data_IF_105872715493
#
_entry.id   IF_105872715493
#
_cell.length_a   1.000
_cell.length_b   1.000
_cell.length_c   1.000
_cell.angle_alpha   90.00
_cell.angle_beta   90.00
_cell.angle_gamma   90.00
#
_symmetry.space_group_name_H-M   'P 1'
#
loop_
_entity.id
_entity.type
_entity.pdbx_description
1 polymer ?
#
# COMPACT_ATOMS: atom_id res chain seq x y z
N UNK A 1 16.89 -57.92 6.87
CA UNK A 1 15.75 -56.73 6.01
C UNK A 1 14.80 -57.16 6.14
N UNK A 2 14.15 -57.45 6.68
CA UNK A 2 12.53 -57.04 6.81
C UNK A 2 12.07 -55.69 7.43
N UNK A 3 12.75 -54.43 8.20
CA UNK A 3 12.69 -53.78 8.89
C UNK A 3 12.46 -52.66 8.05
N UNK A 4 13.23 -52.75 6.74
CA UNK A 4 13.55 -51.14 5.79
C UNK A 4 12.62 -51.05 5.01
N UNK A 5 11.89 -52.33 4.55
CA UNK A 5 10.77 -52.13 3.71
C UNK A 5 9.41 -51.58 4.65
N UNK A 6 8.92 -51.82 5.81
CA UNK A 6 8.28 -51.02 6.36
C UNK A 6 8.57 -50.05 6.57
N UNK A 7 9.59 -49.35 7.38
CA UNK A 7 9.34 -48.16 6.88
C UNK A 7 9.72 -47.30 5.94
N UNK A 8 9.90 -47.76 4.17
CA UNK A 8 9.64 -47.23 3.11
C UNK A 8 7.70 -46.65 2.75
N UNK A 9 7.27 -47.68 2.97
CA UNK A 9 5.89 -47.80 2.83
C UNK A 9 5.32 -46.97 4.12
N UNK A 10 5.86 -46.66 5.29
CA UNK A 10 4.92 -45.61 6.08
C UNK A 10 5.28 -44.95 5.75
N UNK A 11 6.18 -44.26 5.23
CA UNK A 11 6.86 -42.74 4.50
C UNK A 11 6.14 -42.88 3.70
N UNK A 12 5.78 -43.56 2.44
CA UNK A 12 5.02 -43.56 1.48
C UNK A 12 3.46 -43.01 1.93
N UNK A 13 2.97 -43.52 2.98
CA UNK A 13 1.45 -43.62 3.35
C UNK A 13 1.23 -42.14 3.94
N UNK A 14 2.38 -41.50 4.59
CA UNK A 14 2.17 -40.39 5.51
C UNK A 14 2.21 -39.03 4.53
N UNK A 15 3.22 -39.88 3.54
CA UNK A 15 3.48 -38.25 1.77
C UNK A 15 1.86 -38.06 1.53
N UNK A 16 1.40 -39.22 1.53
CA UNK A 16 -0.17 -39.47 0.72
C UNK A 16 -0.81 -38.83 1.43
N UNK A 17 -1.04 -38.98 2.67
CA UNK A 17 -2.49 -38.66 3.79
C UNK A 17 -1.75 -36.90 3.77
N UNK A 18 -0.70 -36.67 4.08
CA UNK A 18 -0.50 -35.46 3.37
C UNK A 18 -0.61 -34.42 2.63
N UNK A 19 -0.75 -35.31 1.39
CA UNK A 19 -0.87 -34.59 -0.18
C UNK A 19 -1.74 -34.64 -0.19
N UNK A 20 -3.05 -35.61 0.35
CA UNK A 20 -4.35 -35.82 0.30
C UNK A 20 -4.77 -34.59 1.00
N UNK A 21 -4.35 -34.52 2.15
CA UNK A 21 -5.13 -33.00 2.93
C UNK A 21 -4.38 -31.63 2.39
N UNK A 22 -3.38 -31.51 1.90
CA UNK A 22 -2.69 -30.46 1.38
C UNK A 22 -3.94 -29.88 -0.12
N UNK A 23 -4.17 -31.08 -0.93
CA UNK A 23 -5.09 -31.15 -2.10
C UNK A 23 -6.37 -30.69 -1.56
N UNK A 24 -7.48 -30.98 -0.60
CA UNK A 24 -8.43 -30.93 -0.14
C UNK A 24 -8.26 -29.23 0.08
N UNK A 25 -7.34 -29.17 1.26
CA UNK A 25 -7.32 -27.61 1.75
C UNK A 25 -7.32 -26.37 0.75
N UNK A 26 -6.44 -26.48 -0.04
CA UNK A 26 -6.74 -26.19 -1.41
C UNK A 26 -7.86 -25.93 -2.60
N UNK A 27 -8.22 -26.74 -2.47
CA UNK A 27 -10.43 -27.17 -3.10
C UNK A 27 -11.32 -26.56 -2.05
N UNK A 28 -10.76 -26.64 -1.23
CA UNK A 28 -12.10 -26.17 0.51
C UNK A 28 -11.62 -24.31 0.18
N UNK A 29 -10.91 -23.70 -0.25
CA UNK A 29 -10.59 -21.89 -0.51
C UNK A 29 -11.53 -22.22 -0.70
N UNK A 30 -12.35 -21.08 -0.60
CA UNK A 30 -13.51 -20.50 -1.60
C UNK A 30 -12.40 -19.34 -2.12
N UNK A 31 -12.17 -19.40 -3.29
CA UNK A 31 -11.67 -18.54 -4.56
C UNK A 31 -13.00 -17.39 -4.59
N UNK A 32 -13.11 -17.02 -3.50
CA UNK A 32 -13.83 -15.64 -4.02
C UNK A 32 -13.69 -14.86 -5.08
N UNK A 33 -14.70 -15.52 -6.20
CA UNK A 33 -14.40 -14.76 -7.44
C UNK A 33 -15.72 -13.97 -6.48
N UNK A 34 -15.29 -12.80 -6.17
CA UNK A 34 -16.12 -11.48 -6.59
C UNK A 34 -16.26 -11.12 -7.97
N UNK A 35 -17.64 -11.28 -7.99
CA UNK A 35 -18.16 -11.09 -9.51
C UNK A 35 -17.76 -9.50 -9.61
N UNK A 36 -17.22 -9.30 -10.33
CA UNK A 36 -16.58 -7.84 -10.44
C UNK A 36 -17.71 -7.50 -11.81
N UNK A 37 -18.50 -6.32 -11.68
CA UNK A 37 -19.21 -6.08 -12.86
C UNK A 37 -18.05 -5.36 -13.63
N UNK A 38 -18.54 -6.01 -15.06
CA UNK A 38 -17.71 -4.96 -16.24
C UNK A 38 -17.23 -4.14 -16.23
N UNK A 39 -18.20 -2.80 -15.40
CA UNK A 39 -17.84 -1.75 -15.12
C UNK A 39 -16.34 -1.20 -14.12
N UNK A 40 -16.57 -1.69 -13.24
CA UNK A 40 -15.79 -2.45 -12.24
C UNK A 40 -14.21 -2.80 -12.72
N UNK A 41 -14.40 -3.90 -13.80
CA UNK A 41 -13.05 -4.42 -13.87
C UNK A 41 -13.09 -3.76 -14.93
N UNK A 42 -13.39 -2.70 -15.76
CA UNK A 42 -12.98 -1.12 -16.67
C UNK A 42 -12.35 -0.29 -15.97
N UNK A 43 -12.82 -0.10 -14.66
CA UNK A 43 -12.47 1.01 -13.71
C UNK A 43 -10.84 0.65 -12.92
N UNK A 44 -10.60 -0.53 -12.75
CA UNK A 44 -9.52 -1.39 -12.09
C UNK A 44 -8.61 -0.97 -13.42
N UNK A 45 -8.45 -1.65 -14.57
CA UNK A 45 -7.69 -2.08 -15.73
C UNK A 45 -7.43 -0.08 -16.05
N UNK A 46 -8.49 0.86 -15.77
CA UNK A 46 -8.50 2.12 -16.28
C UNK A 46 -7.53 2.78 -15.13
N UNK A 47 -7.55 2.09 -13.62
CA UNK A 47 -6.46 2.21 -12.39
C UNK A 47 -4.94 1.86 -12.85
N UNK A 48 -4.64 0.44 -13.71
CA UNK A 48 -3.88 0.08 -13.57
C UNK A 48 -3.20 0.74 -14.81
N UNK A 49 -3.35 1.11 -15.51
CA UNK A 49 -2.89 1.67 -16.76
C UNK A 49 -2.43 3.11 -16.69
N UNK A 50 -3.32 3.77 -15.63
CA UNK A 50 -3.29 5.32 -15.17
C UNK A 50 -1.66 5.66 -15.12
N UNK A 51 -1.41 6.90 -15.74
CA UNK A 51 -0.03 7.72 -15.83
C UNK A 51 0.26 7.88 -14.26
N UNK A 52 0.97 7.51 -13.33
CA UNK A 52 1.79 7.68 -12.30
C UNK A 52 2.96 8.29 -11.98
N UNK A 53 3.13 9.29 -11.25
CA UNK A 53 4.77 9.66 -11.07
C UNK A 53 4.91 9.65 -9.45
N UNK A 54 5.99 9.63 -9.22
CA UNK A 54 6.81 9.80 -7.78
C UNK A 54 7.10 10.74 -7.57
N UNK A 55 6.86 10.91 -6.19
CA UNK A 55 8.28 11.80 -5.81
C UNK A 55 8.80 11.80 -4.26
N UNK A 56 9.72 12.03 -3.95
CA UNK A 56 10.35 12.17 -2.35
C UNK A 56 10.47 13.27 -1.79
N UNK A 57 9.83 13.26 -0.42
CA UNK A 57 9.64 13.88 0.15
C UNK A 57 10.18 13.92 1.63
N UNK A 58 11.69 14.87 2.02
CA UNK A 58 12.40 14.56 3.20
C UNK A 58 11.53 16.07 4.20
N UNK A 59 10.73 15.36 5.13
CA UNK A 59 10.56 16.55 5.95
C UNK A 59 10.60 16.31 7.51
N UNK A 60 9.85 17.43 8.45
CA UNK A 60 9.74 17.06 9.87
C UNK A 60 8.27 16.40 9.41
N UNK A 61 8.01 15.70 10.97
CA UNK A 61 6.72 15.14 11.48
C UNK A 61 5.58 16.52 11.39
N UNK A 62 5.89 17.72 11.93
CA UNK A 62 4.99 19.10 12.08
C UNK A 62 4.64 19.59 10.91
N UNK A 63 4.91 19.03 9.77
CA UNK A 63 4.48 19.28 8.12
C UNK A 63 3.86 18.43 7.62
N UNK A 64 3.59 17.35 7.61
CA UNK A 64 2.68 16.22 7.17
C UNK A 64 1.94 16.41 7.43
N UNK A 65 0.67 17.14 8.04
CA UNK A 65 -0.62 17.56 8.30
C UNK A 65 -0.69 18.68 7.20
N UNK A 66 -0.07 19.46 7.01
CA UNK A 66 -0.27 20.29 5.29
C UNK A 66 -0.40 19.70 3.99
N UNK A 67 0.92 18.71 3.82
CA UNK A 67 1.10 18.17 2.93
C UNK A 67 -0.09 17.38 2.80
N UNK A 68 -1.03 16.56 4.00
CA UNK A 68 -2.16 15.54 3.39
C UNK A 68 -3.30 16.57 3.26
N UNK A 69 -3.58 17.92 3.88
CA UNK A 69 -4.59 18.59 3.01
C UNK A 69 -4.42 18.96 1.99
N UNK A 70 -2.92 19.13 1.54
CA UNK A 70 -2.84 19.43 -0.10
C UNK A 70 -3.59 18.46 -0.81
N UNK A 71 -2.96 17.22 -0.39
CA UNK A 71 -3.64 16.06 -1.33
C UNK A 71 -5.47 15.90 -0.96
N UNK A 72 -5.56 15.60 -0.02
CA UNK A 72 -7.13 16.07 0.35
C UNK A 72 -7.68 17.13 -0.53
N UNK A 73 -7.26 18.31 -0.74
CA UNK A 73 -7.77 19.30 -1.23
C UNK A 73 -7.66 19.14 -2.65
N UNK A 74 -6.73 17.90 -3.08
CA UNK A 74 -6.52 18.05 -4.96
C UNK A 74 -7.75 16.83 -4.99
N UNK A 75 -8.04 16.18 -4.12
CA UNK A 75 -8.98 14.80 -4.55
C UNK A 75 -10.47 15.07 -4.43
N UNK A 76 -11.37 14.37 -4.89
CA UNK A 76 -12.68 14.97 -4.93
C UNK A 76 -13.42 14.08 -2.99
N UNK A 77 -12.74 12.79 -3.60
CA UNK A 77 -12.79 11.66 -2.72
C UNK A 77 -11.74 10.63 -2.26
N UNK A 78 -11.98 10.10 -1.74
CA UNK A 78 -11.09 8.62 -0.84
C UNK A 78 -9.98 9.02 0.35
N UNK A 79 -9.59 10.18 0.46
CA UNK A 79 -8.61 11.02 1.92
C UNK A 79 -9.39 11.64 2.48
N UNK A 80 -10.11 11.14 3.58
CA UNK A 80 -10.64 11.77 4.52
C UNK A 80 -10.29 11.63 5.99
N UNK A 81 -10.66 13.10 6.69
CA UNK A 81 -9.27 13.87 7.78
C UNK A 81 -9.39 12.43 8.97
N UNK A 82 -10.75 11.54 9.20
CA UNK A 82 -9.98 10.52 10.31
C UNK A 82 -9.06 9.60 9.87
N UNK A 83 -8.80 8.84 8.51
CA UNK A 83 -8.10 8.50 7.70
C UNK A 83 -6.44 9.09 8.36
N UNK A 84 -6.59 10.62 7.27
CA UNK A 84 -5.20 10.86 7.80
C UNK A 84 -4.97 11.50 9.48
N UNK A 85 -5.60 11.32 10.07
CA UNK A 85 -5.52 12.19 11.35
C UNK A 85 -5.13 9.94 11.92
N UNK A 86 -5.57 9.16 11.53
CA UNK A 86 -5.02 7.59 11.97
C UNK A 86 -3.97 7.90 11.29
N UNK A 87 -3.41 7.75 10.06
CA UNK A 87 -1.98 7.78 9.52
C UNK A 87 -0.73 8.68 10.03
N UNK A 88 -1.00 9.64 10.72
CA UNK A 88 -0.33 10.48 11.67
C UNK A 88 0.23 9.92 12.54
N UNK A 89 -1.35 9.71 13.17
CA UNK A 89 -0.58 8.49 14.53
C UNK A 89 0.06 7.42 14.03
N UNK A 90 0.21 7.29 13.19
CA UNK A 90 0.44 5.82 13.44
C UNK A 90 2.28 6.38 12.43
N UNK A 91 2.02 7.28 11.98
CA UNK A 91 3.70 7.42 11.80
C UNK A 91 4.43 8.45 12.76
N UNK A 92 4.02 9.04 13.61
CA UNK A 92 4.40 9.50 14.72
C UNK A 92 5.04 8.37 15.86
N UNK A 93 4.32 7.89 15.75
CA UNK A 93 4.03 6.07 16.85
C UNK A 93 5.27 5.12 16.82
N UNK A 94 5.87 5.24 15.03
CA UNK A 94 6.48 4.11 14.65
C UNK A 94 7.97 4.30 14.87
N UNK A 95 8.24 2.90 15.02
CA UNK A 95 10.09 2.81 15.41
C UNK A 95 10.67 3.36 14.56
N UNK A 96 12.20 4.36 14.60
CA UNK A 96 13.12 4.74 13.83
C UNK A 96 12.98 3.65 12.21
N UNK A 97 13.73 3.87 11.41
CA UNK A 97 14.51 3.00 10.60
C UNK A 97 13.50 1.72 9.87
N UNK A 98 12.29 1.63 10.25
CA UNK A 98 11.42 0.80 9.52
C UNK A 98 10.49 1.30 8.64
N UNK A 99 10.50 0.79 7.18
CA UNK A 99 9.86 1.22 6.06
C UNK A 99 8.50 0.67 6.30
N UNK A 100 7.39 1.44 6.35
CA UNK A 100 5.83 1.52 6.40
C UNK A 100 5.42 1.72 4.91
N UNK A 101 4.58 1.39 4.81
CA UNK A 101 3.65 2.15 3.30
C UNK A 101 1.76 2.21 3.77
N UNK A 102 1.15 2.89 2.81
CA UNK A 102 -0.02 2.81 2.95
C UNK A 102 -0.62 2.92 1.46
N UNK A 103 -1.96 2.58 0.75
CA UNK A 103 -2.42 2.79 -0.74
C UNK A 103 -4.00 3.55 0.15
N UNK A 104 -4.27 4.48 -0.53
CA UNK A 104 -5.48 5.04 -0.49
C UNK A 104 -6.46 5.21 -1.44
N UNK A 105 -7.66 4.43 -1.73
CA UNK A 105 -8.08 4.85 -3.24
C UNK A 105 -8.67 5.84 -3.40
N UNK A 106 -8.58 7.13 -3.94
CA UNK A 106 -8.91 8.44 -4.41
C UNK A 106 -10.13 8.54 -5.30
N UNK A 107 -10.63 9.60 -5.47
CA UNK A 107 -11.36 9.43 -6.68
C UNK A 107 -10.67 11.33 -7.32
N UNK A 108 -10.07 11.66 -8.09
CA UNK A 108 -10.22 12.45 -9.19
C UNK A 108 -10.77 13.01 -10.34
N UNK A 109 -11.55 14.04 -10.63
CA UNK A 109 -12.32 14.36 -11.76
C UNK A 109 -13.04 13.31 -11.95
N UNK A 110 -13.76 12.50 -11.39
CA UNK A 110 -14.39 11.87 -11.24
C UNK A 110 -14.11 10.12 -12.12
N UNK A 111 -12.34 10.10 -11.93
CA UNK A 111 -11.83 9.19 -11.87
C UNK A 111 -10.99 8.29 -11.06
N UNK A 112 -11.44 7.21 -10.78
CA UNK A 112 -11.04 6.39 -9.51
C UNK A 112 -9.33 6.52 -9.77
N UNK A 113 -8.57 6.58 -9.27
CA UNK A 113 -6.93 6.54 -8.33
C UNK A 113 -6.84 6.04 -7.35
N UNK A 114 -5.38 6.27 -6.98
CA UNK A 114 -4.88 5.73 -5.59
C UNK A 114 -3.70 6.38 -5.27
N UNK A 115 -3.38 6.69 -3.98
CA UNK A 115 -2.65 7.53 -3.95
C UNK A 115 -1.48 6.11 -2.90
N UNK A 116 -0.39 5.68 -3.44
CA UNK A 116 0.74 5.00 -2.64
C UNK A 116 1.31 6.20 -1.44
N UNK A 117 1.86 5.48 -0.36
CA UNK A 117 2.48 6.32 0.45
C UNK A 117 3.53 5.24 1.31
N UNK A 118 4.72 5.58 1.03
CA UNK A 118 5.64 4.91 1.65
C UNK A 118 6.43 5.56 2.81
N UNK A 119 6.85 5.45 3.66
CA UNK A 119 7.28 6.32 4.37
C UNK A 119 8.64 5.50 5.54
N UNK A 120 9.87 6.35 6.24
CA UNK A 120 10.45 5.82 7.28
C UNK A 120 10.79 7.34 7.98
N UNK A 121 11.47 6.75 9.20
CA UNK A 121 11.60 8.34 10.21
C UNK A 121 13.20 7.57 10.43
N UNK A 122 13.91 8.51 9.60
CA UNK A 122 15.39 8.22 10.10
C UNK A 122 16.01 8.62 11.47
N UNK A 123 14.68 9.59 12.15
CA UNK A 123 15.10 10.35 13.31
C UNK A 123 13.61 10.05 13.62
N UNK A 124 13.38 10.94 15.40
CA UNK A 124 12.05 11.15 16.10
C UNK A 124 11.46 12.33 15.09
N UNK A 125 12.28 13.41 14.59
CA UNK A 125 11.16 14.34 14.02
C UNK A 125 11.60 14.28 12.91
N UNK A 126 12.51 13.81 12.23
CA UNK A 126 11.98 13.20 10.54
C UNK A 126 11.11 12.23 9.76
N UNK A 127 11.07 12.18 8.54
CA UNK A 127 10.33 12.17 7.99
C UNK A 127 10.71 11.63 6.51
N UNK A 128 11.15 10.33 5.92
CA UNK A 128 11.39 10.58 4.29
C UNK A 128 9.99 9.47 4.13
N UNK A 129 9.16 10.31 2.71
CA UNK A 129 8.22 10.08 2.20
C UNK A 129 8.20 9.81 0.64
N UNK A 130 7.84 8.67 -0.17
CA UNK A 130 7.83 8.38 -1.39
C UNK A 130 6.24 8.49 -1.25
N UNK A 131 5.76 9.05 -2.33
CA UNK A 131 4.30 9.66 -2.95
C UNK A 131 4.13 9.05 -4.42
N UNK A 132 3.38 8.19 -4.71
CA UNK A 132 3.02 7.92 -6.20
C UNK A 132 1.72 8.17 -6.15
N UNK A 133 1.64 8.87 -7.11
CA UNK A 133 -0.15 9.23 -7.19
C UNK A 133 0.17 9.87 -8.72
N UNK A 134 -1.15 10.07 -9.10
CA UNK A 134 -1.49 10.93 -10.64
C UNK A 134 -0.81 11.76 -10.77
N UNK A 135 -0.29 12.53 -11.98
CA UNK A 135 0.67 13.70 -11.75
C UNK A 135 -0.02 15.19 -11.22
N UNK A 136 -1.08 15.15 -11.13
CA UNK A 136 -2.47 16.22 -10.26
C UNK A 136 -1.89 16.33 -8.66
N UNK A 137 -2.45 15.00 -8.29
CA UNK A 137 -1.49 14.56 -6.66
C UNK A 137 -0.36 15.34 -6.81
N UNK A 138 0.71 14.85 -7.47
CA UNK A 138 2.33 14.97 -7.13
C UNK A 138 2.84 16.38 -7.70
N UNK A 139 1.83 17.05 -8.36
CA UNK A 139 2.28 18.76 -9.10
C UNK A 139 2.16 19.00 -7.64
N UNK A 140 0.27 19.22 -6.67
CA UNK A 140 0.08 19.78 -6.21
C UNK A 140 1.14 19.59 -4.91
N UNK A 141 1.50 18.38 -4.63
CA UNK A 141 2.39 18.05 -2.91
C UNK A 141 4.30 18.64 -3.35
N UNK A 142 4.31 18.40 -4.71
CA UNK A 142 5.68 19.63 -5.33
C UNK A 142 5.64 20.78 -4.75
N UNK A 143 4.43 21.28 -5.30
CA UNK A 143 4.83 22.69 -4.96
C UNK A 143 4.18 23.51 -3.54
N UNK A 144 3.88 22.52 -2.78
CA UNK A 144 3.24 22.71 -1.15
C UNK A 144 4.80 21.88 -0.50
N UNK A 145 5.16 21.05 -0.83
CA UNK A 145 6.53 21.04 -0.04
C UNK A 145 7.62 22.15 -0.52
N UNK A 146 7.90 22.37 -1.42
CA UNK A 146 8.82 23.76 -2.02
C UNK A 146 8.26 24.87 -0.93
N UNK A 147 6.87 25.15 -0.59
CA UNK A 147 7.12 25.91 0.52
C UNK A 147 6.86 25.81 2.12
N UNK A 148 7.43 24.37 2.22
CA UNK A 148 7.83 24.13 3.36
C UNK A 148 9.39 24.19 4.18
N UNK A 149 9.81 24.89 5.54
CA UNK A 149 10.47 24.94 5.82
C UNK A 149 11.70 23.94 5.99
N UNK A 150 12.88 23.75 5.59
CA UNK A 150 13.39 22.43 5.40
C UNK A 150 12.87 20.97 4.87
N UNK A 151 12.59 21.26 3.69
CA UNK A 151 12.07 20.37 3.28
C UNK A 151 12.74 20.24 2.03
N UNK A 152 12.92 18.75 1.69
CA UNK A 152 13.81 18.83 0.34
C UNK A 152 13.22 17.68 -0.81
N UNK A 153 13.16 18.00 -1.44
CA UNK A 153 12.07 16.98 -2.90
C UNK A 153 13.59 16.41 -3.56
N UNK A 154 13.40 14.99 -3.53
CA UNK A 154 13.92 14.42 -4.47
C UNK A 154 13.02 13.48 -5.85
N UNK A 155 13.77 13.52 -6.66
CA UNK A 155 13.03 12.42 -8.10
C UNK A 155 13.81 11.66 -8.51
#
# INVERSE_FOLDING_TARGET
MMTSTIILYSIVAVLSLVGAGLVRWLSDRPVKHEEYSPDEMLDELENAFAERETIEIFTTLEYLPMLFERVHLTTDAGFPEHQVAALLHRISNQRPRVIRSALFPIEIKKVNSDVELQWIRPTEDRVHMLVTAVPEVIKALSEEAEKLPAATIGS
#
